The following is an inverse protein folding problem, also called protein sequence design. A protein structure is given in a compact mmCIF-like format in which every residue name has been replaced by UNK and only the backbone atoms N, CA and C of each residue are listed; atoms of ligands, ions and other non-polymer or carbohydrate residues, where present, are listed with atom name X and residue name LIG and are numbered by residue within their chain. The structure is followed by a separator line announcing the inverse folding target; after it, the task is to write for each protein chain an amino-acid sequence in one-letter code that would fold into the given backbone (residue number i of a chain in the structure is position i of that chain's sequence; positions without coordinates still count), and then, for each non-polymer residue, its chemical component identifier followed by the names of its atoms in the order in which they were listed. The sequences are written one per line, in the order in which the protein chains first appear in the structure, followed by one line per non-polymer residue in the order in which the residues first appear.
data_IF_128661868282
#
_entry.id   IF_128661868282
#
_cell.length_a   1.000
_cell.length_b   1.000
_cell.length_c   1.000
_cell.angle_alpha   90.00
_cell.angle_beta   90.00
_cell.angle_gamma   90.00
#
_symmetry.space_group_name_H-M   'P 1'
#
loop_
_entity.id
_entity.type
_entity.pdbx_description
1 polymer ?
#
# COMPACT_ATOMS: atom_id res chain seq x y z
N UNK A 1 -8.60 -14.75 2.27
CA UNK A 1 -6.92 -14.94 2.99
C UNK A 1 -6.72 -15.01 4.32
N UNK A 2 -7.70 -13.86 5.14
CA UNK A 2 -8.20 -13.58 6.78
C UNK A 2 -8.12 -14.76 7.41
N UNK A 3 -8.49 -15.79 6.83
CA UNK A 3 -8.73 -17.42 7.96
C UNK A 3 -7.26 -18.45 6.98
N UNK A 4 -6.86 -18.21 6.21
CA UNK A 4 -5.77 -18.64 5.85
C UNK A 4 -4.71 -18.53 6.65
N UNK A 5 -4.21 -17.16 6.48
CA UNK A 5 -3.41 -16.39 7.05
C UNK A 5 -3.65 -15.20 8.37
N UNK A 6 -4.12 -15.46 9.22
CA UNK A 6 -4.94 -14.45 10.05
C UNK A 6 -3.54 -13.43 11.07
N UNK A 7 -2.78 -13.93 11.17
CA UNK A 7 -1.98 -13.06 11.39
C UNK A 7 -1.40 -11.56 10.47
N UNK A 8 -1.88 -12.10 9.16
CA UNK A 8 -1.97 -10.61 8.42
C UNK A 8 -3.39 -9.58 8.45
N UNK A 9 -4.41 -10.66 9.11
CA UNK A 9 -5.30 -9.72 9.34
C UNK A 9 -6.15 -9.60 10.43
N UNK A 10 -5.24 -9.71 11.64
CA UNK A 10 -5.22 -9.66 13.48
C UNK A 10 -4.29 -9.43 13.80
N UNK A 11 -4.75 -8.05 14.84
CA UNK A 11 -3.91 -7.84 15.86
C UNK A 11 -2.84 -9.19 17.12
N UNK A 12 -2.18 -8.60 17.09
CA UNK A 12 -1.24 -9.29 18.36
C UNK A 12 -1.75 -10.25 19.31
N UNK A 13 -2.83 -8.74 20.34
CA UNK A 13 -3.46 -9.34 21.31
C UNK A 13 -4.17 -10.25 21.35
N UNK A 14 -5.08 -10.77 19.93
CA UNK A 14 -6.58 -11.85 19.76
C UNK A 14 -5.70 -12.95 19.13
N UNK A 15 -3.92 -12.63 18.49
CA UNK A 15 -3.56 -14.10 18.11
C UNK A 15 -2.65 -14.69 19.38
N UNK A 16 -2.44 -13.69 20.19
CA UNK A 16 -1.86 -14.34 21.30
C UNK A 16 -2.87 -14.82 22.09
N UNK A 17 -4.38 -14.25 22.61
CA UNK A 17 -5.95 -14.97 23.39
C UNK A 17 -5.98 -16.13 22.38
N UNK A 18 -6.10 -16.60 21.39
CA UNK A 18 -6.31 -17.75 20.32
C UNK A 18 -5.20 -18.46 20.60
N UNK A 19 -3.35 -18.18 20.59
CA UNK A 19 -2.72 -19.04 21.20
C UNK A 19 -3.12 -19.72 22.39
N UNK A 20 -3.43 -18.80 23.73
CA UNK A 20 -3.85 -19.88 24.85
C UNK A 20 -5.11 -20.40 24.87
N UNK A 21 -5.74 -20.15 24.26
CA UNK A 21 -7.23 -21.04 23.67
C UNK A 21 -6.85 -22.17 23.17
N UNK A 22 -5.69 -22.24 22.62
CA UNK A 22 -5.29 -23.76 21.82
C UNK A 22 -4.60 -24.21 22.90
N UNK A 23 -3.68 -23.58 23.87
CA UNK A 23 -2.88 -23.90 24.86
C UNK A 23 -3.96 -25.29 25.68
N UNK A 24 -5.04 -24.41 26.37
CA UNK A 24 -5.86 -24.57 27.43
C UNK A 24 -7.12 -25.62 26.47
N UNK A 25 -6.80 -25.91 25.04
CA UNK A 25 -8.05 -26.66 24.85
C UNK A 25 -9.57 -26.46 25.08
N UNK A 26 -9.45 -24.98 25.22
CA UNK A 26 -10.52 -24.45 25.29
C UNK A 26 -11.23 -23.23 23.94
N UNK A 27 -11.98 -23.79 23.33
CA UNK A 27 -13.29 -22.62 22.09
C UNK A 27 -13.16 -21.85 22.82
N UNK A 28 -12.90 -20.01 22.18
CA UNK A 28 -13.07 -19.35 22.52
C UNK A 28 -13.19 -17.78 21.27
N UNK A 29 -13.78 -17.19 21.62
CA UNK A 29 -14.26 -16.06 20.44
C UNK A 29 -13.64 -15.08 21.43
N UNK A 30 -12.87 -13.69 20.29
CA UNK A 30 -12.03 -12.86 21.07
C UNK A 30 -12.74 -11.89 20.12
N UNK A 31 -12.59 -10.52 21.30
CA UNK A 31 -12.74 -9.54 20.63
C UNK A 31 -11.83 -8.56 19.74
N UNK A 32 -11.70 -8.55 18.59
CA UNK A 32 -10.56 -7.25 17.11
C UNK A 32 -11.09 -5.99 18.40
N UNK A 33 -10.05 -5.20 18.69
CA UNK A 33 -10.39 -3.71 18.24
C UNK A 33 -9.16 -3.22 17.23
N UNK A 34 -9.40 -1.57 16.58
CA UNK A 34 -8.35 -1.27 15.84
C UNK A 34 -6.89 -0.60 16.74
N UNK A 35 -5.96 -0.37 16.16
CA UNK A 35 -4.86 -0.29 16.39
C UNK A 35 -5.02 1.02 16.76
N UNK A 36 -3.76 1.76 17.41
CA UNK A 36 -3.72 2.98 18.25
C UNK A 36 -4.46 3.60 19.82
N UNK A 37 -4.35 4.50 19.84
CA UNK A 37 -5.09 5.19 21.41
C UNK A 37 -5.96 6.35 20.47
N UNK A 38 -7.05 6.83 21.47
CA UNK A 38 -8.29 7.88 20.97
C UNK A 38 -7.40 9.29 21.29
N UNK A 39 -6.38 9.26 21.49
CA UNK A 39 -5.43 10.37 21.44
C UNK A 39 -4.62 10.56 20.46
N UNK A 40 -4.71 9.79 19.48
CA UNK A 40 -4.00 9.48 17.71
C UNK A 40 -5.19 9.90 16.77
N UNK A 41 -5.61 11.21 16.38
CA UNK A 41 -6.46 11.35 15.35
C UNK A 41 -6.78 10.80 14.61
N UNK A 42 -5.61 9.80 13.92
CA UNK A 42 -5.91 8.81 12.76
C UNK A 42 -6.63 7.53 13.41
N UNK A 43 -6.69 7.15 14.55
CA UNK A 43 -7.06 6.47 15.00
C UNK A 43 -8.69 5.96 14.36
N UNK A 44 -9.30 7.69 13.99
CA UNK A 44 -10.81 7.48 14.06
C UNK A 44 -11.64 7.13 12.52
N UNK A 45 -9.98 6.83 11.82
CA UNK A 45 -10.29 6.27 10.61
C UNK A 45 -9.92 4.76 10.07
N UNK A 46 -8.93 4.52 11.45
CA UNK A 46 -8.62 3.49 11.67
C UNK A 46 -9.30 1.92 10.73
N UNK A 47 -10.79 1.99 10.88
CA UNK A 47 -11.73 1.10 10.37
C UNK A 47 -11.52 0.93 8.97
N UNK A 48 -11.13 1.93 8.00
CA UNK A 48 -11.21 1.76 6.80
C UNK A 48 -10.54 1.05 6.51
N UNK A 49 -8.80 1.26 7.02
CA UNK A 49 -7.61 0.59 6.25
C UNK A 49 -7.23 -0.84 6.94
N UNK A 50 -7.68 -0.95 8.11
CA UNK A 50 -7.97 -2.47 9.33
C UNK A 50 -8.73 -3.20 9.10
N UNK A 51 -10.10 -2.32 7.94
CA UNK A 51 -10.92 -3.47 7.42
C UNK A 51 -10.09 -4.85 6.75
N UNK A 52 -10.78 -6.29 6.73
CA UNK A 52 -10.49 -7.26 6.62
C UNK A 52 -11.10 -7.43 4.85
N UNK A 53 -11.79 -6.57 4.92
CA UNK A 53 -12.81 -6.52 3.45
C UNK A 53 -11.99 -6.04 2.55
N UNK A 54 -11.36 -4.84 3.19
CA UNK A 54 -10.40 -3.33 2.02
C UNK A 54 -9.14 -3.89 1.81
N UNK A 55 -8.43 -5.18 3.20
CA UNK A 55 -7.46 -5.79 2.59
C UNK A 55 -7.43 -6.73 1.87
N UNK A 56 -8.98 -7.65 1.84
CA UNK A 56 -8.67 -8.75 1.05
C UNK A 56 -9.33 -7.78 -0.66
N UNK A 57 -9.82 -7.55 -0.54
CA UNK A 57 -10.26 -6.60 -2.27
C UNK A 57 -8.64 -5.86 -2.74
N UNK A 58 -7.66 -5.39 -1.96
CA UNK A 58 -6.72 -4.83 -2.32
C UNK A 58 -5.71 -5.81 -2.58
N UNK A 59 -5.32 -7.17 -2.26
CA UNK A 59 -4.50 -7.98 -2.32
C UNK A 59 -5.07 -9.10 -2.83
N UNK A 60 -6.67 -9.19 -3.68
CA UNK A 60 -6.84 -9.40 -5.15
C UNK A 60 -6.79 -9.26 -6.40
N UNK A 61 -6.75 -7.42 -6.08
CA UNK A 61 -6.40 -6.75 -6.98
C UNK A 61 -5.24 -6.74 -7.55
N UNK A 62 -4.44 -7.01 -7.02
CA UNK A 62 -3.04 -7.66 -7.56
C UNK A 62 -2.87 -8.65 -7.55
N UNK A 63 -3.80 -9.76 -6.95
CA UNK A 63 -3.52 -11.06 -7.97
C UNK A 63 -4.30 -11.24 -9.37
N UNK A 64 -5.38 -10.39 -9.60
CA UNK A 64 -5.36 -9.96 -10.64
C UNK A 64 -4.61 -9.11 -11.64
N UNK A 65 -4.02 -8.46 -10.76
CA UNK A 65 -3.64 -7.71 -12.12
C UNK A 65 -1.89 -7.60 -11.20
N UNK A 66 -1.04 -8.92 -11.29
CA UNK A 66 0.33 -8.77 -10.55
C UNK A 66 1.21 -8.05 -11.75
N UNK A 67 2.11 -6.77 -10.84
CA UNK A 67 3.00 -6.31 -11.55
C UNK A 67 4.56 -7.47 -12.24
N UNK A 68 4.20 -8.46 -11.84
CA UNK A 68 5.22 -9.15 -11.95
C UNK A 68 4.95 -10.10 -13.64
N UNK A 69 3.60 -9.88 -13.99
CA UNK A 69 2.95 -10.41 -15.34
C UNK A 69 3.47 -10.27 -16.16
N UNK A 70 3.60 -11.39 -17.33
CA UNK A 70 4.18 -11.45 -18.34
C UNK A 70 3.20 -12.05 -19.27
N UNK A 71 2.97 -11.49 -20.61
CA UNK A 71 1.91 -12.05 -21.57
C UNK A 71 2.43 -13.31 -21.99
N UNK A 72 3.64 -13.76 -22.19
CA UNK A 72 4.29 -15.27 -22.15
C UNK A 72 3.60 -16.12 -21.16
N UNK A 73 2.56 -15.51 -20.45
CA UNK A 73 2.09 -16.87 -19.29
C UNK A 73 0.59 -17.32 -19.76
N UNK A 74 0.19 -16.62 -20.64
CA UNK A 74 -1.54 -16.84 -20.88
C UNK A 74 -1.79 -15.71 -21.76
N UNK A 75 -1.90 -14.91 -21.46
CA UNK A 75 -2.77 -13.61 -22.22
C UNK A 75 -2.40 -12.48 -21.43
N UNK A 76 -2.35 -11.33 -22.18
CA UNK A 76 -2.10 -9.94 -22.22
C UNK A 76 -3.78 -9.65 -21.15
N UNK A 77 -2.77 -8.55 -20.01
CA UNK A 77 -4.20 -7.63 -19.45
C UNK A 77 -4.16 -6.70 -19.52
N UNK A 78 -5.33 -6.69 -20.36
CA UNK A 78 -5.55 -4.93 -21.15
C UNK A 78 -5.92 -3.93 -20.04
N UNK A 79 -5.23 -2.47 -20.35
CA UNK A 79 -5.13 -1.34 -19.14
C UNK A 79 -4.54 -2.15 -17.89
N UNK A 80 -3.55 -2.59 -18.15
CA UNK A 80 -3.15 -3.06 -16.12
C UNK A 80 -2.82 -1.87 -15.81
N UNK A 81 -2.11 -0.90 -16.21
CA UNK A 81 -1.47 0.32 -15.43
C UNK A 81 -2.28 1.48 -15.55
N UNK A 82 -3.97 1.50 -16.52
CA UNK A 82 -4.65 2.28 -15.38
C UNK A 82 -5.12 2.06 -15.11
N UNK A 83 -6.00 0.64 -14.90
CA UNK A 83 -6.46 0.36 -13.77
C UNK A 83 -5.33 0.66 -12.38
N UNK A 84 -4.07 0.42 -12.76
CA UNK A 84 -3.42 0.69 -11.21
C UNK A 84 -3.76 1.90 -10.65
N UNK A 85 -3.42 3.03 -11.72
CA UNK A 85 -3.65 4.35 -11.23
C UNK A 85 -5.17 4.58 -11.01
N UNK A 86 -6.41 3.63 -11.53
CA UNK A 86 -7.21 4.25 -10.97
C UNK A 86 -8.26 3.51 -10.17
N UNK A 87 -7.49 2.04 -9.32
CA UNK A 87 -7.66 1.90 -8.44
C UNK A 87 -7.04 2.52 -6.77
N UNK A 88 -6.01 2.88 -7.19
CA UNK A 88 -5.72 3.44 -5.80
C UNK A 88 -5.47 4.77 -6.23
N UNK A 89 -6.17 5.84 -7.16
CA UNK A 89 -6.88 6.78 -6.83
C UNK A 89 -7.98 6.76 -6.23
N UNK A 90 -9.06 5.61 -6.38
CA UNK A 90 -10.59 5.49 -5.87
C UNK A 90 -10.03 5.47 -4.11
N UNK A 91 -9.00 4.61 -3.67
CA UNK A 91 -8.77 3.97 -2.91
C UNK A 91 -8.34 5.29 -1.82
N UNK A 92 -7.29 6.40 -2.49
CA UNK A 92 -6.90 7.28 -1.97
C UNK A 92 -8.31 8.28 -1.89
N UNK A 93 -9.24 8.68 -2.17
CA UNK A 93 -10.10 9.29 -2.33
C UNK A 93 -11.13 9.13 -1.32
N UNK A 94 -11.78 7.56 -1.74
CA UNK A 94 -12.57 7.26 -0.55
C UNK A 94 -11.99 7.14 0.67
N UNK A 95 -10.68 6.83 1.39
CA UNK A 95 -9.63 7.31 2.59
C UNK A 95 -10.25 8.51 2.39
N UNK A 96 -9.88 9.57 2.12
CA UNK A 96 -10.09 11.27 1.97
C UNK A 96 -11.23 11.52 2.28
N UNK A 97 -12.49 10.67 1.64
CA UNK A 97 -13.71 10.65 2.39
C UNK A 97 -14.26 10.21 3.97
N UNK A 98 -13.56 9.76 4.39
CA UNK A 98 -13.60 8.83 5.56
C UNK A 98 -12.96 9.47 6.68
N UNK A 99 -11.57 10.50 6.11
CA UNK A 99 -11.48 11.63 6.99
C UNK A 99 -12.02 12.47 6.92
N UNK A 100 -12.49 13.39 5.83
CA UNK A 100 -13.97 14.29 5.90
C UNK A 100 -15.07 13.88 7.09
N UNK A 101 -15.30 12.86 7.05
CA UNK A 101 -16.49 11.98 7.95
C UNK A 101 -15.83 11.96 9.40
N UNK A 102 -14.75 12.05 9.84
CA UNK A 102 -14.08 12.34 10.87
C UNK A 102 -13.66 13.40 11.97
N UNK A 103 -13.77 14.63 10.43
CA UNK A 103 -13.52 15.75 11.09
C UNK A 103 -11.88 15.76 10.68
N UNK A 104 -11.26 15.14 9.77
CA UNK A 104 -9.99 15.16 9.21
C UNK A 104 -9.41 16.29 7.92
N UNK A 105 -8.35 16.38 8.28
CA UNK A 105 -8.07 17.24 6.79
C UNK A 105 -7.87 16.18 5.61
N UNK A 106 -7.63 16.24 4.96
CA UNK A 106 -7.19 15.53 3.72
C UNK A 106 -5.64 14.84 3.64
N UNK A 107 -5.58 13.55 3.42
CA UNK A 107 -4.24 13.18 3.53
C UNK A 107 -3.31 14.12 2.97
N UNK A 108 -1.57 14.25 3.51
CA UNK A 108 -0.92 15.52 2.30
C UNK A 108 -0.08 14.44 1.61
N UNK A 109 0.48 14.81 0.61
CA UNK A 109 1.46 14.06 -0.49
C UNK A 109 2.75 13.73 0.16
N UNK A 110 3.33 12.60 -0.16
CA UNK A 110 4.51 12.20 0.03
C UNK A 110 5.33 12.72 -0.56
N UNK A 111 6.26 13.14 0.09
CA UNK A 111 7.87 14.17 -0.23
C UNK A 111 9.23 13.30 0.26
N UNK A 112 9.57 12.67 -0.44
CA UNK A 112 11.34 12.01 -0.08
C UNK A 112 11.98 12.98 1.02
N UNK A 113 11.88 14.38 0.72
CA UNK A 113 12.54 15.36 1.35
C UNK A 113 12.27 15.85 2.85
N UNK A 114 10.65 15.57 2.83
CA UNK A 114 9.83 15.91 3.70
C UNK A 114 9.77 14.82 4.96
N UNK A 115 9.96 15.71 6.28
CA UNK A 115 9.33 14.40 7.56
C UNK A 115 8.21 13.49 7.02
N UNK A 116 7.94 12.47 7.62
CA UNK A 116 6.79 11.82 7.57
C UNK A 116 6.38 11.96 9.12
N UNK A 117 4.95 12.88 9.11
CA UNK A 117 4.26 13.57 10.13
C UNK A 117 3.64 12.25 11.05
N UNK A 118 3.19 11.30 10.09
CA UNK A 118 2.26 10.14 11.12
C UNK A 118 2.64 9.16 11.05
N UNK A 119 3.29 8.62 12.03
CA UNK A 119 4.08 7.22 12.58
C UNK A 119 2.74 6.21 12.54
N UNK A 120 3.41 4.83 12.64
CA UNK A 120 2.01 4.29 13.05
C UNK A 120 3.31 2.82 13.46
N UNK A 121 2.45 2.12 14.25
CA UNK A 121 2.63 1.18 15.61
C UNK A 121 1.59 -0.19 15.06
N UNK A 122 1.95 -1.29 14.36
CA UNK A 122 0.82 -2.37 13.34
C UNK A 122 -0.21 -2.81 14.67
N UNK A 123 0.86 -3.23 15.97
CA UNK A 123 0.87 -4.23 16.87
C UNK A 123 0.23 -5.68 16.57
N UNK A 124 0.57 -5.97 15.10
CA UNK A 124 0.36 -7.46 14.42
C UNK A 124 2.12 -7.99 14.64
N UNK A 125 1.93 -9.12 14.08
CA UNK A 125 3.15 -9.89 14.31
C UNK A 125 2.61 -11.82 13.21
N UNK A 126 4.14 -11.74 12.83
CA UNK A 126 3.82 -12.45 11.26
C UNK A 126 3.88 -14.04 12.60
N UNK A 127 3.56 -14.99 11.61
CA UNK A 127 3.13 -16.01 11.91
C UNK A 127 4.91 -17.07 12.55
N UNK A 128 5.81 -16.39 11.66
CA UNK A 128 7.41 -16.70 11.74
C UNK A 128 7.82 -15.49 11.59
N UNK A 129 8.75 -14.56 12.43
CA UNK A 129 9.68 -13.72 12.07
C UNK A 129 9.38 -12.70 12.81
N UNK A 130 8.69 -12.72 14.09
CA UNK A 130 8.10 -11.57 14.82
C UNK A 130 7.28 -10.62 14.64
N UNK A 131 7.30 -9.27 15.80
CA UNK A 131 6.79 -8.20 15.53
C UNK A 131 6.55 -7.59 14.90
N UNK A 132 5.48 -6.83 13.56
CA UNK A 132 5.61 -5.71 12.08
C UNK A 132 6.60 -4.54 13.38
N UNK A 133 7.21 -3.81 12.73
CA UNK A 133 8.29 -2.75 13.01
C UNK A 133 6.96 -1.90 13.20
N UNK A 134 7.91 -0.92 14.09
CA UNK A 134 6.90 0.36 14.16
C UNK A 134 7.19 1.48 13.66
N UNK A 135 7.05 2.65 13.50
CA UNK A 135 7.43 3.86 12.70
C UNK A 135 7.13 5.29 13.52
N UNK A 136 8.03 5.87 14.13
CA UNK A 136 7.86 6.73 14.93
C UNK A 136 7.14 8.03 13.92
N UNK A 137 6.65 9.14 14.73
CA UNK A 137 6.11 10.28 14.31
C UNK A 137 7.24 11.55 13.88
N UNK A 138 7.25 12.22 13.20
CA UNK A 138 7.86 12.94 12.69
C UNK A 138 9.91 12.44 11.80
N UNK A 139 9.50 10.94 11.43
CA UNK A 139 10.54 10.39 10.85
C UNK A 139 11.23 11.24 9.36
N UNK A 140 12.36 11.49 8.81
CA UNK A 140 13.07 11.45 7.69
C UNK A 140 13.13 10.30 6.97
N UNK A 141 13.09 10.12 5.98
CA UNK A 141 13.44 8.97 5.03
C UNK A 141 14.95 9.23 5.34
N UNK A 142 15.15 7.54 4.66
CA UNK A 142 16.64 7.18 5.20
C UNK A 142 17.41 6.16 3.51
N UNK A 143 18.17 6.15 3.71
CA UNK A 143 18.72 5.29 2.72
C UNK A 143 18.58 3.53 3.31
N UNK A 144 17.95 2.76 2.54
CA UNK A 144 17.90 1.34 2.91
C UNK A 144 18.37 0.26 2.23
N UNK A 145 19.60 0.23 3.14
CA UNK A 145 20.71 -1.14 2.45
C UNK A 145 20.05 -2.29 1.42
N UNK A 146 20.74 -2.17 0.57
CA UNK A 146 20.29 -3.55 -0.21
C UNK A 146 18.72 -3.34 -0.49
N UNK A 147 18.44 -1.93 -0.79
CA UNK A 147 16.79 -1.58 -1.15
C UNK A 147 17.36 -0.51 -2.15
N UNK A 148 17.29 0.41 -1.61
CA UNK A 148 17.17 2.62 -2.30
C UNK A 148 17.89 3.23 -1.46
N UNK A 149 18.51 4.10 -2.07
CA UNK A 149 18.82 5.04 -1.81
C UNK A 149 17.57 6.42 -1.81
N UNK A 150 17.72 7.47 -1.12
CA UNK A 150 16.66 8.27 -1.10
C UNK A 150 16.76 9.21 -2.54
N UNK A 151 18.41 9.48 -2.76
CA UNK A 151 18.88 10.22 -4.25
C UNK A 151 18.17 9.31 -5.80
N UNK A 152 17.95 7.92 -5.04
CA UNK A 152 17.69 7.24 -6.27
C UNK A 152 16.12 7.23 -6.54
N UNK A 153 15.65 7.40 -5.78
CA UNK A 153 14.34 7.76 -5.72
C UNK A 153 13.37 8.90 -6.18
N UNK A 154 14.36 9.98 -5.73
CA UNK A 154 14.06 11.73 -6.75
C UNK A 154 14.36 11.16 -7.79
N UNK A 155 15.33 10.81 -8.37
CA UNK A 155 16.06 10.47 -9.81
C UNK A 155 14.66 9.32 -10.55
N UNK A 156 14.29 8.40 -9.88
CA UNK A 156 12.94 7.49 -10.59
C UNK A 156 11.74 8.81 -10.75
N UNK A 157 11.38 9.99 -9.60
CA UNK A 157 10.14 10.70 -10.07
C UNK A 157 10.88 11.79 -11.04
N UNK A 158 11.94 11.90 -10.62
CA UNK A 158 12.20 13.44 -11.89
C UNK A 158 11.96 12.76 -13.42
N UNK A 159 12.63 11.38 -13.29
CA UNK A 159 12.49 11.10 -14.89
C UNK A 159 11.01 10.79 -15.36
N UNK A 160 10.06 10.38 -14.67
CA UNK A 160 8.53 10.02 -14.44
C UNK A 160 7.58 11.06 -14.93
N UNK A 161 8.55 12.23 -14.13
CA UNK A 161 7.64 13.73 -14.35
C UNK A 161 8.46 14.26 -15.99
N UNK A 162 9.57 13.74 -16.35
CA UNK A 162 10.32 14.37 -17.19
C UNK A 162 9.45 13.44 -18.51
N UNK A 163 9.10 12.73 -18.70
CA UNK A 163 8.53 11.89 -19.47
C UNK A 163 7.05 12.33 -19.86
N UNK A 164 6.16 12.19 -18.32
CA UNK A 164 4.85 13.08 -18.98
C UNK A 164 5.04 14.47 -19.45
N UNK A 165 6.21 15.65 -18.87
CA UNK A 165 6.04 16.26 -19.90
C UNK A 165 6.82 17.03 -21.22
N UNK A 166 7.60 15.71 -21.57
CA UNK A 166 7.88 15.79 -22.90
C UNK A 166 6.60 14.69 -23.82
N UNK A 167 5.72 14.72 -23.23
CA UNK A 167 4.87 13.66 -23.97
C UNK A 167 5.47 12.14 -24.47
N UNK A 168 6.31 11.87 -24.12
CA UNK A 168 6.70 10.22 -24.79
C UNK A 168 7.41 9.75 -23.78
N UNK A 169 8.07 8.56 -23.34
CA UNK A 169 8.68 7.59 -23.09
C UNK A 169 10.26 6.90 -23.77
N UNK A 170 10.35 6.50 -22.80
CA UNK A 170 12.60 6.38 -24.18
C UNK A 170 12.39 4.39 -23.59
N UNK A 171 11.90 3.49 -24.55
CA UNK A 171 12.14 2.19 -23.99
C UNK A 171 13.42 1.48 -24.52
N UNK A 172 14.07 0.73 -23.70
CA UNK A 172 15.33 0.17 -23.72
C UNK A 172 16.20 0.50 -25.12
N UNK A 173 15.58 0.69 -26.02
CA UNK A 173 16.08 0.12 -27.56
C UNK A 173 16.35 1.86 -28.05
N UNK A 174 16.50 2.84 -27.27
CA UNK A 174 16.12 4.57 -27.41
C UNK A 174 15.49 5.30 -28.24
N UNK A 175 14.38 4.32 -28.40
CA UNK A 175 12.75 4.48 -28.92
C UNK A 175 11.75 4.79 -28.34
N UNK A 176 11.25 6.42 -28.86
CA UNK A 176 9.89 6.84 -28.52
C UNK A 176 8.92 6.20 -28.36
N UNK A 177 8.41 6.31 -27.27
CA UNK A 177 7.16 5.81 -27.50
C UNK A 177 5.91 6.55 -27.04
N UNK A 178 4.84 7.39 -27.95
CA UNK A 178 4.44 8.43 -27.08
C UNK A 178 3.34 8.15 -26.32
N UNK A 179 2.95 8.96 -25.59
CA UNK A 179 2.14 8.93 -24.32
C UNK A 179 0.80 9.78 -24.64
N UNK A 180 1.00 10.71 -25.73
CA UNK A 180 0.01 11.50 -25.99
C UNK A 180 -0.92 11.30 -26.92
N UNK A 181 -2.26 10.23 -26.09
CA UNK A 181 -3.23 9.22 -27.02
C UNK A 181 -3.40 8.17 -25.68
N UNK A 182 -4.70 8.15 -26.07
CA UNK A 182 -5.75 7.18 -25.09
C UNK A 182 -5.01 6.18 -24.38
N UNK A 183 -4.34 5.79 -24.97
CA UNK A 183 -2.93 4.40 -24.09
C UNK A 183 -2.52 5.07 -23.31
N UNK A 184 -1.83 6.31 -23.35
CA UNK A 184 -0.38 7.03 -22.63
C UNK A 184 -0.45 6.60 -20.91
N UNK A 185 -1.79 6.72 -20.39
CA UNK A 185 -2.12 6.55 -19.15
C UNK A 185 -2.09 5.11 -18.22
N UNK A 186 -1.95 4.05 -19.47
CA UNK A 186 -1.84 2.60 -19.58
C UNK A 186 -0.49 2.71 -19.43
N UNK A 187 0.45 2.80 -20.15
CA UNK A 187 2.24 3.03 -20.44
C UNK A 187 2.29 3.70 -19.11
N UNK A 188 2.32 4.62 -18.54
CA UNK A 188 2.60 5.26 -17.34
C UNK A 188 2.49 4.65 -16.37
N UNK A 189 1.10 3.93 -16.53
CA UNK A 189 1.28 3.30 -15.33
C UNK A 189 1.78 1.71 -14.91
N UNK A 190 2.02 1.43 -16.42
CA UNK A 190 3.21 0.37 -15.75
C UNK A 190 4.16 0.82 -15.55
N UNK A 191 5.19 2.16 -15.84
CA UNK A 191 6.51 2.22 -15.82
C UNK A 191 6.39 2.72 -14.41
N UNK A 192 4.99 3.29 -13.32
CA UNK A 192 5.24 3.77 -12.27
C UNK A 192 4.98 2.57 -11.27
N UNK A 193 4.32 1.39 -11.33
CA UNK A 193 3.92 0.53 -10.59
C UNK A 193 5.73 -0.59 -10.75
N UNK A 194 6.37 -0.38 -11.43
CA UNK A 194 7.51 -1.38 -11.81
C UNK A 194 8.72 -1.56 -11.13
#
# INVERSE_FOLDING_TARGET
LYEVTPHLFTNSEVIEAAYRAKQTQKPGKFKSSFTGTKKNPEQRVAYFGEDIGMNTHHVTWHMEFPFWWQDKYSHHLDRKGENFFWVHHQLTVRFDAERLSNYLDPVDELHWEKPILQGFAPHTTYKYGGQFPSRPDNVRFEDVDGVARIRDLLIVESRIRDAIAHGYIVDREGKHIDIMNERGIDVVGDIIES
#
